data_IF_068701496130
#
_entry.id   IF_068701496130
#
_cell.length_a   1.000
_cell.length_b   1.000
_cell.length_c   1.000
_cell.angle_alpha   90.00
_cell.angle_beta   90.00
_cell.angle_gamma   90.00
#
_symmetry.space_group_name_H-M   'P 1'
#
loop_
_entity.id
_entity.type
_entity.pdbx_description
1 polymer ?
#
# COMPACT_ATOMS: atom_id res chain seq x y z
N UNK A 1 1.29 18.92 -15.49
CA UNK A 1 1.43 16.80 -15.27
C UNK A 1 1.37 16.56 -16.48
N UNK A 2 2.03 15.16 -17.00
CA UNK A 2 2.15 14.83 -17.98
C UNK A 2 1.73 13.55 -17.77
N UNK A 3 0.89 12.65 -18.72
CA UNK A 3 -0.21 11.14 -18.49
C UNK A 3 0.90 10.72 -17.69
N UNK A 4 2.18 10.09 -17.87
CA UNK A 4 2.40 9.31 -16.86
C UNK A 4 2.80 10.35 -15.68
N UNK A 5 2.51 11.01 -15.12
CA UNK A 5 2.44 11.50 -13.96
C UNK A 5 0.93 11.45 -13.16
N UNK A 6 0.18 11.52 -14.32
CA UNK A 6 -1.49 11.46 -14.06
C UNK A 6 -1.42 9.87 -13.73
N UNK A 7 -0.48 8.48 -14.18
CA UNK A 7 -1.57 7.59 -14.06
C UNK A 7 -0.88 7.11 -12.89
N UNK A 8 0.53 7.67 -11.95
CA UNK A 8 1.14 7.62 -10.81
C UNK A 8 -0.02 7.66 -10.23
N UNK A 9 -0.50 9.14 -9.89
CA UNK A 9 -0.69 9.66 -9.11
C UNK A 9 -2.32 9.20 -8.82
N UNK A 10 -3.01 8.63 -9.90
CA UNK A 10 -4.68 7.39 -10.09
C UNK A 10 -4.04 6.02 -9.55
N UNK A 11 -2.67 5.86 -9.97
CA UNK A 11 -2.33 4.60 -8.53
C UNK A 11 -2.51 4.67 -7.41
N UNK A 12 -2.14 5.59 -6.97
CA UNK A 12 -1.69 5.83 -5.35
C UNK A 12 -3.63 6.00 -4.92
N UNK A 13 -4.43 6.43 -5.90
CA UNK A 13 -5.86 7.29 -5.24
C UNK A 13 -6.52 5.66 -5.10
N UNK A 14 -6.31 5.02 -6.46
CA UNK A 14 -7.18 3.99 -6.55
C UNK A 14 -6.87 2.61 -5.31
N UNK A 15 -5.08 3.10 -5.36
CA UNK A 15 -4.73 1.46 -4.17
C UNK A 15 -5.15 2.11 -2.35
N UNK A 16 -4.74 3.45 -2.73
CA UNK A 16 -5.37 3.62 -0.96
C UNK A 16 -6.94 3.57 -0.96
N UNK A 17 -7.59 3.78 -1.97
CA UNK A 17 -9.14 3.89 -2.08
C UNK A 17 -9.52 2.02 -1.92
N UNK A 18 -8.73 1.36 -2.58
CA UNK A 18 -9.18 0.10 -1.87
C UNK A 18 -8.59 -0.85 -0.70
N UNK A 19 -7.65 -0.20 -0.40
CA UNK A 19 -7.18 -0.26 1.18
C UNK A 19 -8.00 0.40 2.18
N UNK A 20 -9.00 1.53 2.46
CA UNK A 20 -9.77 1.84 2.68
C UNK A 20 -10.83 1.69 2.83
N UNK A 21 -11.40 0.55 1.83
CA UNK A 21 -12.67 0.07 1.43
C UNK A 21 -12.83 -1.52 2.23
N UNK A 22 -11.78 -2.40 2.12
CA UNK A 22 -11.58 -3.42 3.17
C UNK A 22 -11.21 -2.73 4.17
N UNK A 23 -10.90 -1.73 4.91
CA UNK A 23 -10.66 -1.52 6.47
C UNK A 23 -12.62 -1.07 6.61
N UNK A 24 -12.77 -0.24 5.89
CA UNK A 24 -14.38 0.04 6.00
C UNK A 24 -15.35 -1.81 6.50
N UNK A 25 -15.01 -2.52 5.37
CA UNK A 25 -15.50 -3.56 5.28
C UNK A 25 -15.18 -4.41 6.59
N UNK A 26 -14.06 -4.37 7.09
CA UNK A 26 -14.36 -4.80 8.53
C UNK A 26 -15.01 -4.53 9.39
N UNK A 27 -15.09 -2.65 10.06
CA UNK A 27 -16.07 -3.00 10.74
C UNK A 27 -16.92 -2.48 10.25
N UNK A 28 -17.76 -2.36 9.08
CA UNK A 28 -19.38 -2.73 8.67
C UNK A 28 -19.71 -4.38 9.24
N UNK A 29 -18.59 -5.34 8.92
CA UNK A 29 -18.57 -6.64 9.70
C UNK A 29 -19.07 -7.12 10.61
N UNK A 30 -18.07 -6.34 11.63
CA UNK A 30 -18.07 -6.52 12.91
C UNK A 30 -19.06 -5.76 13.87
N UNK A 31 -20.11 -4.49 12.99
CA UNK A 31 -21.16 -3.99 13.30
C UNK A 31 -22.40 -5.05 12.78
N UNK A 32 -22.17 -6.07 12.11
CA UNK A 32 -23.45 -7.05 11.90
C UNK A 32 -24.06 -6.18 10.83
N UNK A 33 -23.51 -5.14 10.22
CA UNK A 33 -24.14 -5.13 8.92
C UNK A 33 -23.74 -5.84 7.24
N UNK A 34 -24.00 -7.01 6.96
CA UNK A 34 -23.35 -8.07 6.13
C UNK A 34 -23.64 -7.26 4.60
N UNK A 35 -24.72 -6.67 4.46
CA UNK A 35 -25.09 -5.38 2.92
C UNK A 35 -23.48 -4.71 2.71
N UNK A 36 -23.99 -3.37 3.66
CA UNK A 36 -23.02 -2.95 3.78
C UNK A 36 -21.20 -3.72 3.68
N UNK A 37 -21.07 -4.57 4.44
CA UNK A 37 -19.83 -4.99 4.42
C UNK A 37 -19.39 -5.90 3.08
N UNK A 38 -20.42 -5.87 2.37
CA UNK A 38 -20.45 -7.13 0.92
C UNK A 38 -19.99 -5.75 -0.18
N UNK A 39 -20.82 -4.64 -0.02
CA UNK A 39 -20.23 -3.82 -1.30
C UNK A 39 -18.83 -3.34 -0.78
N UNK A 40 -18.55 -2.87 0.67
CA UNK A 40 -17.29 -1.93 0.73
C UNK A 40 -16.39 -3.02 0.30
N UNK A 41 -16.48 -4.58 0.19
CA UNK A 41 -15.61 -5.96 -0.60
C UNK A 41 -15.69 -5.95 -1.87
N UNK A 42 -17.11 -5.82 -2.47
CA UNK A 42 -17.28 -5.35 -3.75
C UNK A 42 -16.31 -4.19 -4.57
N UNK A 43 -16.75 -3.26 -4.14
CA UNK A 43 -15.92 -1.96 -4.33
C UNK A 43 -14.39 -1.87 -4.39
N UNK A 44 -14.06 -2.52 -3.13
CA UNK A 44 -12.23 -2.94 -3.25
C UNK A 44 -11.80 -3.62 -4.15
N UNK A 45 -12.42 -4.44 -4.70
CA UNK A 45 -12.06 -5.56 -5.26
C UNK A 45 -11.74 -4.71 -7.19
N UNK A 46 -13.17 -4.29 -7.18
CA UNK A 46 -13.00 -2.79 -8.76
C UNK A 46 -12.07 -1.95 -8.58
N UNK A 47 -11.48 -1.12 -7.30
CA UNK A 47 -10.44 -0.70 -7.25
C UNK A 47 -9.08 -1.36 -7.88
N UNK A 48 -8.80 -2.65 -7.35
CA UNK A 48 -7.91 -3.39 -7.47
C UNK A 48 -7.87 -3.52 -8.89
N UNK A 49 -9.38 -3.99 -9.97
CA UNK A 49 -8.97 -4.04 -11.19
C UNK A 49 -8.62 -2.99 -11.88
N UNK A 50 -8.80 -1.21 -11.46
CA UNK A 50 -8.30 0.17 -11.99
C UNK A 50 -6.88 0.08 -11.80
N UNK A 51 -6.42 -0.32 -10.53
CA UNK A 51 -5.23 -0.61 -10.00
C UNK A 51 -4.31 -1.24 -11.08
N UNK A 52 -4.45 -2.55 -11.37
CA UNK A 52 -4.22 -3.11 -12.50
C UNK A 52 -3.97 -2.61 -13.82
N UNK A 53 -4.93 -2.06 -14.13
CA UNK A 53 -5.04 -1.58 -15.49
C UNK A 53 -4.33 -0.60 -15.34
N UNK A 54 -3.83 0.50 -14.70
CA UNK A 54 -2.97 1.30 -14.50
C UNK A 54 -1.61 1.07 -14.45
N UNK A 55 -1.39 -0.15 -13.49
CA UNK A 55 -0.46 -0.71 -13.77
C UNK A 55 0.59 -1.32 -14.94
N UNK A 56 -0.61 -1.83 -15.56
CA UNK A 56 0.25 -2.30 -17.12
C UNK A 56 -0.25 -1.06 -17.97
N UNK A 57 -0.63 -0.21 -17.87
CA UNK A 57 -0.47 1.15 -18.59
C UNK A 57 1.35 1.47 -18.49
N UNK A 58 1.50 1.53 -16.90
CA UNK A 58 2.49 2.29 -16.71
C UNK A 58 3.78 1.25 -16.62
N UNK A 59 3.78 0.20 -17.28
CA UNK A 59 4.74 -1.28 -17.24
C UNK A 59 5.11 -1.53 -16.02
N UNK A 60 4.27 -1.70 -15.32
CA UNK A 60 5.09 -2.21 -13.62
C UNK A 60 4.93 -3.72 -13.33
N UNK A 61 4.26 -3.90 -14.37
CA UNK A 61 3.63 -5.49 -14.53
C UNK A 61 4.57 -6.41 -15.23
N UNK A 62 5.24 -7.64 -14.70
CA UNK A 62 6.33 -8.15 -15.58
C UNK A 62 5.90 -9.32 -15.44
N UNK A 63 6.82 -10.82 -15.90
CA UNK A 63 6.81 -12.23 -15.63
C UNK A 63 7.28 -12.25 -14.25
N UNK A 64 7.25 -13.43 -13.86
CA UNK A 64 6.74 -13.81 -12.19
C UNK A 64 8.44 -13.05 -11.70
N UNK A 65 9.47 -13.23 -12.05
CA UNK A 65 11.01 -13.17 -12.12
C UNK A 65 11.15 -11.85 -11.74
N UNK A 66 10.67 -11.09 -12.81
CA UNK A 66 10.25 -9.36 -12.59
C UNK A 66 9.95 -8.78 -11.31
N UNK A 67 8.76 -9.40 -11.60
CA UNK A 67 7.83 -9.10 -10.45
C UNK A 67 8.23 -9.34 -8.91
N UNK A 68 9.06 -10.44 -8.71
CA UNK A 68 10.06 -10.62 -7.13
C UNK A 68 11.10 -10.24 -7.13
N UNK A 69 12.18 -9.54 -8.18
CA UNK A 69 13.19 -8.42 -8.07
C UNK A 69 12.33 -7.12 -7.80
N UNK A 70 11.03 -6.70 -8.26
CA UNK A 70 10.67 -5.31 -8.14
C UNK A 70 10.08 -5.32 -6.57
N UNK A 71 9.29 -6.80 -6.15
CA UNK A 71 8.62 -6.44 -4.71
C UNK A 71 9.76 -6.71 -3.76
N UNK A 72 11.25 -7.24 -3.81
CA UNK A 72 12.81 -7.49 -3.32
C UNK A 72 12.82 -6.23 -3.49
N UNK A 73 13.46 -5.31 -4.12
CA UNK A 73 13.27 -3.95 -4.20
C UNK A 73 12.48 -2.79 -3.55
N UNK A 74 11.26 -3.00 -3.29
CA UNK A 74 10.78 -2.64 -2.77
C UNK A 74 10.78 -2.35 -1.54
N UNK A 75 10.21 -3.33 -0.93
CA UNK A 75 10.70 -4.31 0.44
C UNK A 75 12.51 -3.65 0.78
N UNK A 76 13.50 -3.61 0.32
CA UNK A 76 14.76 -3.34 0.83
C UNK A 76 14.84 -1.65 0.79
N UNK A 77 13.80 -1.19 -0.46
CA UNK A 77 13.47 0.25 -0.14
C UNK A 77 13.17 1.12 1.10
N UNK A 78 12.04 0.56 1.08
CA UNK A 78 10.92 0.43 2.46
C UNK A 78 11.82 0.46 3.76
N UNK A 79 12.12 -0.67 4.15
CA UNK A 79 12.89 -1.22 5.79
C UNK A 79 14.45 -0.63 5.57
N UNK A 80 14.88 0.11 4.85
CA UNK A 80 16.61 0.73 4.60
C UNK A 80 16.48 1.99 4.80
N UNK A 81 15.30 2.34 3.91
CA UNK A 81 15.65 3.93 4.00
C UNK A 81 14.06 4.91 3.93
N UNK A 82 13.14 4.39 3.37
CA UNK A 82 11.85 5.06 3.81
C UNK A 82 11.19 5.12 5.35
N UNK A 83 11.13 4.03 5.83
CA UNK A 83 11.10 3.81 7.08
C UNK A 83 11.64 4.11 8.01
N UNK A 84 13.00 3.99 8.12
CA UNK A 84 14.09 5.00 8.95
C UNK A 84 14.34 6.08 8.97
N UNK A 85 13.86 7.09 7.74
CA UNK A 85 13.74 8.55 7.42
C UNK A 85 12.57 8.87 8.13
N UNK A 86 11.18 8.38 8.10
CA UNK A 86 9.91 8.51 8.74
C UNK A 86 10.12 8.64 10.16
N UNK A 87 10.46 7.44 10.62
CA UNK A 87 10.89 7.21 11.83
C UNK A 87 11.80 8.64 12.60
N UNK A 88 12.81 8.93 11.97
CA UNK A 88 13.35 10.16 12.09
C UNK A 88 12.56 11.19 12.08
N UNK A 89 11.45 11.76 11.41
CA UNK A 89 10.98 12.76 11.38
C UNK A 89 10.14 12.93 12.48
N UNK A 90 9.20 11.50 12.71
CA UNK A 90 8.20 11.23 13.29
C UNK A 90 9.31 11.89 15.08
N UNK A 91 9.91 11.21 15.19
CA UNK A 91 11.22 11.15 16.22
C UNK A 91 11.34 13.07 16.68
N UNK A 92 11.44 13.64 16.15
CA UNK A 92 11.88 15.38 15.58
C UNK A 92 10.79 15.62 15.98
N UNK A 93 9.65 15.44 15.60
CA UNK A 93 8.11 16.35 15.47
C UNK A 93 7.50 15.84 17.23
N UNK A 94 8.20 14.73 17.97
CA UNK A 94 7.86 14.52 19.02
C UNK A 94 6.69 13.03 18.97
N UNK A 95 6.65 12.80 17.69
CA UNK A 95 5.31 11.87 17.35
C UNK A 95 5.59 10.57 17.79
N UNK A 96 5.90 10.01 19.47
CA UNK A 96 6.31 8.76 20.08
C UNK A 96 5.10 7.21 19.62
N UNK A 97 4.28 7.95 19.09
CA UNK A 97 3.41 6.64 18.42
C UNK A 97 3.76 6.13 17.12
N UNK A 98 3.72 7.03 16.45
CA UNK A 98 3.97 7.14 14.56
C UNK A 98 5.79 7.10 14.59
N UNK A 99 6.61 7.11 15.10
CA UNK A 99 8.35 6.71 14.89
C UNK A 99 7.95 5.03 15.52
N UNK A 100 7.32 4.89 16.80
CA UNK A 100 7.00 3.36 16.95
C UNK A 100 6.70 2.65 15.96
N UNK A 101 5.76 3.26 15.57
CA UNK A 101 4.93 2.33 14.00
C UNK A 101 6.31 2.65 12.75
N UNK A 102 6.37 3.21 12.82
CA UNK A 102 7.60 3.50 11.45
C UNK A 102 8.92 2.20 12.17
N UNK A 103 9.77 2.02 13.21
CA UNK A 103 10.70 1.56 13.85
C UNK A 103 10.00 0.09 13.13
N UNK A 104 8.55 -0.01 13.75
CA UNK A 104 7.92 -2.42 13.66
C UNK A 104 7.85 -1.77 12.32
N UNK A 105 7.40 -1.28 11.37
CA UNK A 105 7.36 -1.25 10.19
C UNK A 105 8.50 -1.87 9.29
N UNK A 106 9.53 -0.79 9.53
CA UNK A 106 10.94 -1.11 8.97
C UNK A 106 11.35 -2.61 9.33
N UNK A 107 11.15 -3.31 10.83
CA UNK A 107 11.51 -4.65 10.57
C UNK A 107 10.67 -5.43 9.75
N UNK A 108 9.44 -5.40 10.04
CA UNK A 108 8.42 -6.14 9.02
C UNK A 108 8.70 -6.45 7.60
N UNK A 109 9.61 -4.89 7.23
CA UNK A 109 9.83 -4.38 5.87
C UNK A 109 11.07 -6.05 5.60
N UNK A 110 11.81 -5.61 6.31
CA UNK A 110 13.16 -6.39 6.21
C UNK A 110 12.75 -8.00 6.46
N UNK A 111 11.97 -8.65 7.00
CA UNK A 111 11.40 -9.47 7.07
C UNK A 111 10.65 -10.11 5.73
N UNK A 112 10.34 -9.17 4.81
CA UNK A 112 9.78 -9.47 3.63
C UNK A 112 10.26 -9.54 2.39
N UNK A 113 11.79 -8.54 2.56
CA UNK A 113 12.82 -8.83 1.99
C UNK A 113 13.35 -10.03 1.95
N UNK A 114 13.37 -10.68 2.53
CA UNK A 114 14.30 -11.91 3.12
C UNK A 114 13.53 -13.22 2.92
N UNK A 115 12.46 -13.08 2.33
CA UNK A 115 11.08 -14.58 2.35
C UNK A 115 11.84 -14.52 0.56
#
# INVERSE_FOLDING_TARGET
MNTEECLKAALAGEAQARAEYHAFASVAKKEGLGVVWKIFEETAENEFGHSKMIMKLLGIIGDTKKNLQAAIDGENYEWQKMYPEFAAVAKKEGKEKEEAYFSSAATVEKTHAAR
#
